data_IF_176540640306
#
_entry.id   IF_176540640306
#
_cell.length_a   1.000
_cell.length_b   1.000
_cell.length_c   1.000
_cell.angle_alpha   90.00
_cell.angle_beta   90.00
_cell.angle_gamma   90.00
#
_symmetry.space_group_name_H-M   'P 1'
#
loop_
_entity.id
_entity.type
_entity.pdbx_description
1 polymer ?
#
# COMPACT_ATOMS: atom_id res chain seq x y z
N UNK A 1 -18.80 -50.98 16.95
CA UNK A 1 -17.27 -50.10 16.83
C UNK A 1 -17.78 -49.09 15.44
N UNK A 2 -18.48 -48.03 15.82
CA UNK A 2 -18.86 -47.06 14.67
C UNK A 2 -18.96 -45.70 15.58
N UNK A 3 -19.49 -45.52 17.13
CA UNK A 3 -19.93 -44.33 16.98
C UNK A 3 -18.79 -43.29 18.19
N UNK A 4 -17.69 -43.99 18.59
CA UNK A 4 -16.15 -43.21 19.28
C UNK A 4 -15.83 -42.08 18.40
N UNK A 5 -15.82 -42.39 17.09
CA UNK A 5 -14.95 -41.41 15.97
C UNK A 5 -15.49 -40.04 15.75
N UNK A 6 -16.90 -39.76 16.13
CA UNK A 6 -17.64 -38.55 15.65
C UNK A 6 -16.90 -37.68 16.74
N UNK A 7 -17.11 -37.75 18.36
CA UNK A 7 -17.06 -36.49 19.72
C UNK A 7 -15.53 -36.33 19.62
N UNK A 8 -14.86 -36.51 19.08
CA UNK A 8 -13.13 -36.37 19.04
C UNK A 8 -12.59 -35.68 18.47
N UNK A 9 -13.42 -35.52 17.16
CA UNK A 9 -12.97 -34.34 16.05
C UNK A 9 -12.86 -32.90 16.19
N UNK A 10 -14.64 -32.66 16.70
CA UNK A 10 -15.29 -31.50 17.05
C UNK A 10 -14.00 -30.61 17.99
N UNK A 11 -13.38 -31.60 19.06
CA UNK A 11 -12.23 -30.98 20.11
C UNK A 11 -11.33 -30.38 19.67
N UNK A 12 -10.50 -31.13 18.79
CA UNK A 12 -9.37 -30.69 17.80
C UNK A 12 -9.74 -29.46 16.98
N UNK A 13 -10.59 -29.37 16.48
CA UNK A 13 -11.09 -28.59 15.50
C UNK A 13 -11.64 -27.47 16.10
N UNK A 14 -12.08 -27.47 17.53
CA UNK A 14 -12.04 -26.44 18.13
C UNK A 14 -10.89 -26.06 18.83
N UNK A 15 -10.00 -26.36 19.02
CA UNK A 15 -8.41 -26.16 19.83
C UNK A 15 -7.72 -25.43 18.63
N UNK A 16 -7.51 -25.81 17.57
CA UNK A 16 -7.06 -25.37 15.81
C UNK A 16 -7.72 -24.26 15.65
N UNK A 17 -9.06 -23.92 15.47
CA UNK A 17 -9.88 -22.96 15.26
C UNK A 17 -9.31 -21.31 16.72
N UNK A 18 -9.39 -21.92 17.62
CA UNK A 18 -8.75 -21.51 19.03
C UNK A 18 -7.23 -20.71 18.89
N UNK A 19 -6.12 -21.42 17.96
CA UNK A 19 -5.36 -21.31 18.03
C UNK A 19 -5.08 -20.28 16.58
N UNK A 20 -5.63 -20.52 15.54
CA UNK A 20 -5.61 -19.59 14.42
C UNK A 20 -6.42 -18.43 14.93
N UNK A 21 -7.53 -18.19 15.59
CA UNK A 21 -8.33 -16.88 16.21
C UNK A 21 -6.74 -16.27 16.99
N UNK A 22 -6.42 -16.79 18.10
CA UNK A 22 -5.30 -16.27 18.63
C UNK A 22 -4.01 -15.79 17.59
N UNK A 23 -3.75 -16.63 16.74
CA UNK A 23 -2.66 -16.19 16.04
C UNK A 23 -3.27 -14.93 15.12
N UNK A 24 -4.31 -15.07 14.79
CA UNK A 24 -4.81 -13.85 14.00
C UNK A 24 -4.95 -12.76 15.13
N UNK A 25 -5.45 -12.62 16.11
CA UNK A 25 -5.47 -11.67 17.02
C UNK A 25 -4.03 -11.22 17.21
N UNK A 26 -2.92 -11.92 17.60
CA UNK A 26 -1.22 -11.68 17.51
C UNK A 26 -0.95 -11.13 16.60
N UNK A 27 -1.52 -11.74 15.30
CA UNK A 27 -1.05 -10.96 13.94
C UNK A 27 -1.11 -9.63 13.72
N UNK A 28 -2.44 -9.81 14.12
CA UNK A 28 -3.54 -8.16 14.26
C UNK A 28 -2.92 -7.22 15.24
N UNK A 29 -2.60 -7.70 16.54
CA UNK A 29 -2.36 -6.70 17.53
C UNK A 29 -0.75 -6.26 17.13
N UNK A 30 0.21 -7.08 16.59
CA UNK A 30 1.70 -6.78 16.29
C UNK A 30 1.47 -6.37 15.03
N UNK A 31 0.72 -5.94 13.90
CA UNK A 31 0.27 -5.20 12.58
C UNK A 31 -0.31 -3.50 13.06
N UNK A 32 -0.65 -3.83 14.29
CA UNK A 32 -1.42 -2.32 15.27
C UNK A 32 -0.38 -2.08 15.25
N UNK A 33 0.26 -2.52 16.76
CA UNK A 33 1.85 -1.62 17.14
C UNK A 33 2.85 -1.22 16.35
N UNK A 34 3.00 -2.21 14.96
CA UNK A 34 3.64 -1.97 14.10
C UNK A 34 3.09 -0.76 13.00
N UNK A 35 2.21 -0.58 13.28
CA UNK A 35 1.46 0.74 12.07
C UNK A 35 1.27 2.07 13.52
N UNK A 36 1.31 1.68 14.54
CA UNK A 36 1.19 2.93 15.69
C UNK A 36 2.72 3.27 15.47
N UNK A 37 3.50 2.13 15.35
CA UNK A 37 5.04 2.92 15.55
C UNK A 37 5.41 3.60 14.61
N UNK A 38 5.02 3.09 13.01
CA UNK A 38 5.47 4.08 11.67
C UNK A 38 4.71 5.25 11.92
N UNK A 39 3.51 5.38 12.87
CA UNK A 39 2.89 6.73 13.02
C UNK A 39 3.37 7.89 13.90
N UNK A 40 4.30 7.18 14.51
CA UNK A 40 4.56 8.63 15.46
C UNK A 40 6.17 8.87 15.16
N UNK A 41 6.85 7.82 14.35
CA UNK A 41 8.02 8.42 13.82
C UNK A 41 7.85 9.27 12.69
N UNK A 42 8.51 10.62 13.05
CA UNK A 42 8.55 11.67 11.64
C UNK A 42 10.12 11.04 11.02
N UNK A 43 9.82 9.86 9.98
CA UNK A 43 10.59 9.90 8.91
C UNK A 43 10.08 9.97 7.52
N UNK A 44 10.98 10.95 6.75
CA UNK A 44 10.25 10.57 5.34
C UNK A 44 10.34 8.84 5.19
N UNK A 45 9.43 8.65 4.14
CA UNK A 45 9.50 7.36 4.23
C UNK A 45 10.60 6.82 3.36
N UNK A 46 11.33 6.12 3.93
CA UNK A 46 12.68 5.83 3.30
C UNK A 46 12.36 5.46 1.94
N UNK A 47 13.26 6.13 0.85
CA UNK A 47 13.08 5.98 -0.75
C UNK A 47 13.32 5.01 -0.96
N UNK A 48 12.79 4.58 -2.22
CA UNK A 48 12.61 3.28 -3.12
C UNK A 48 14.14 2.29 -3.12
N UNK A 49 15.10 3.39 -3.06
CA UNK A 49 16.68 2.87 -3.10
C UNK A 49 16.72 1.93 -1.34
N UNK A 50 16.48 2.96 -0.56
CA UNK A 50 16.83 2.72 0.64
C UNK A 50 16.00 1.23 1.37
N UNK A 51 14.76 1.13 0.41
CA UNK A 51 13.71 0.01 0.86
C UNK A 51 14.57 -1.30 0.42
N UNK A 52 15.08 -1.16 -1.34
CA UNK A 52 15.67 -2.45 -1.75
C UNK A 52 17.40 -2.75 -0.91
N UNK A 53 17.75 -1.81 -0.55
CA UNK A 53 19.12 -1.86 0.30
C UNK A 53 18.82 -2.46 1.72
N UNK A 54 17.31 -2.35 2.26
CA UNK A 54 17.25 -3.10 3.08
C UNK A 54 16.85 -4.80 2.98
N UNK A 55 16.58 -4.33 2.03
CA UNK A 55 15.70 -6.05 1.50
C UNK A 55 17.04 -6.79 1.03
N UNK A 56 17.99 -6.12 0.09
CA UNK A 56 19.10 -7.01 -0.25
C UNK A 56 19.92 -7.26 1.83
N UNK A 57 19.52 -6.60 2.61
CA UNK A 57 20.68 -7.14 3.55
C UNK A 57 20.16 -8.08 4.57
N UNK A 58 18.72 -7.47 4.87
CA UNK A 58 17.76 -8.46 5.31
C UNK A 58 18.03 -10.00 4.74
N UNK A 59 17.64 -10.26 3.23
CA UNK A 59 17.73 -11.30 3.15
C UNK A 59 18.73 -11.99 2.42
N UNK A 60 20.55 -11.25 2.93
CA UNK A 60 21.40 -12.04 2.38
C UNK A 60 21.93 -12.30 0.90
N UNK A 61 20.85 -11.42 0.11
CA UNK A 61 20.79 -11.53 -1.38
C UNK A 61 22.37 -11.78 -1.77
N UNK A 62 22.51 -12.52 -2.74
CA UNK A 62 23.70 -12.37 -3.90
C UNK A 62 23.53 -11.33 -4.66
N UNK A 63 24.71 -11.14 -5.40
CA UNK A 63 24.90 -9.88 -6.70
C UNK A 63 23.94 -10.45 -7.61
N UNK A 64 24.03 -11.70 -8.19
CA UNK A 64 22.99 -12.65 -8.84
C UNK A 64 21.47 -12.39 -8.73
N UNK A 65 21.25 -12.14 -7.24
CA UNK A 65 19.89 -12.51 -6.84
C UNK A 65 19.33 -11.17 -7.09
N UNK A 66 20.50 -10.04 -6.03
CA UNK A 66 19.71 -8.49 -6.79
C UNK A 66 19.98 -7.74 -7.91
N UNK A 67 20.12 -8.97 -9.17
CA UNK A 67 19.83 -8.21 -10.28
C UNK A 67 18.44 -8.53 -10.81
N UNK A 68 18.05 -9.86 -10.35
CA UNK A 68 17.04 -10.49 -10.94
C UNK A 68 16.05 -9.46 -10.20
N UNK A 69 16.07 -9.09 -8.84
CA UNK A 69 15.21 -8.12 -7.88
C UNK A 69 14.56 -6.76 -8.72
N UNK A 70 16.06 -6.48 -9.07
CA UNK A 70 15.83 -5.11 -9.34
C UNK A 70 15.39 -5.33 -10.92
N UNK A 71 15.59 -6.25 -11.35
CA UNK A 71 14.57 -6.78 -12.97
C UNK A 71 13.21 -6.85 -12.73
N UNK A 72 12.57 -7.40 -11.87
CA UNK A 72 11.61 -7.80 -11.53
C UNK A 72 11.00 -6.66 -10.90
N UNK A 73 11.16 -5.98 -9.99
CA UNK A 73 10.74 -4.64 -9.53
C UNK A 73 10.45 -3.10 -10.80
N UNK A 74 11.63 -3.60 -11.35
CA UNK A 74 11.41 -2.60 -12.81
C UNK A 74 10.35 -2.93 -13.70
N UNK A 75 10.53 -4.64 -14.02
CA UNK A 75 9.23 -4.69 -14.81
C UNK A 75 7.73 -4.74 -14.41
N UNK A 76 7.49 -4.71 -13.04
CA UNK A 76 6.63 -4.82 -12.51
C UNK A 76 6.21 -3.31 -11.95
N UNK A 77 7.00 -2.64 -11.99
CA UNK A 77 6.64 -0.74 -12.23
C UNK A 77 6.21 -0.19 -13.33
N UNK A 78 7.21 -0.81 -14.60
CA UNK A 78 6.56 -0.46 -16.35
C UNK A 78 4.78 -0.81 -16.16
N UNK A 79 4.82 -2.29 -15.50
CA UNK A 79 3.09 -2.55 -15.74
C UNK A 79 2.39 -2.05 -15.54
N UNK A 80 2.83 -1.77 -14.06
CA UNK A 80 1.57 -0.86 -13.15
C UNK A 80 1.74 0.68 -13.58
N UNK A 81 2.59 1.11 -14.72
CA UNK A 81 2.38 2.39 -15.16
C UNK A 81 1.47 2.64 -16.30
N UNK A 82 1.68 1.44 -17.01
CA UNK A 82 1.13 1.10 -17.80
C UNK A 82 -0.83 0.77 -17.99
N UNK A 83 -0.99 0.15 -16.57
CA UNK A 83 -2.29 -0.09 -16.38
C UNK A 83 -2.61 1.00 -15.67
N UNK A 84 -2.46 2.30 -15.19
CA UNK A 84 -2.22 3.74 -14.69
C UNK A 84 -2.99 4.63 -15.85
N UNK A 85 -2.07 4.36 -16.97
CA UNK A 85 -2.74 5.11 -17.91
C UNK A 85 -3.13 4.57 -18.85
N UNK A 86 -3.72 3.34 -18.72
CA UNK A 86 -5.02 2.87 -19.39
C UNK A 86 -6.48 3.26 -18.58
N UNK A 87 -6.19 3.28 -17.31
CA UNK A 87 -7.70 3.27 -16.15
C UNK A 87 -7.71 5.16 -16.29
N UNK A 88 -7.08 5.96 -16.56
CA UNK A 88 -6.79 7.36 -16.60
C UNK A 88 -7.99 7.70 -16.68
N UNK A 89 -8.36 7.58 -18.26
CA UNK A 89 -9.93 8.08 -18.70
C UNK A 89 -11.16 7.61 -17.66
N UNK A 90 -11.17 6.45 -17.62
CA UNK A 90 -11.85 5.68 -16.80
C UNK A 90 -11.88 6.39 -15.11
N UNK A 91 -11.65 6.16 -14.76
CA UNK A 91 -11.31 7.32 -13.14
C UNK A 91 -11.74 8.46 -13.33
N UNK A 92 -11.20 9.44 -14.57
CA UNK A 92 -11.92 10.78 -14.90
C UNK A 92 -13.46 10.74 -14.94
N UNK A 93 -13.68 9.89 -15.71
CA UNK A 93 -15.06 10.03 -15.79
C UNK A 93 -16.09 9.74 -14.56
N UNK A 94 -15.41 8.58 -13.65
CA UNK A 94 -15.94 8.56 -12.39
C UNK A 94 -15.88 9.72 -11.20
N UNK A 95 -14.94 10.67 -11.04
CA UNK A 95 -14.51 11.79 -10.87
C UNK A 95 -15.54 12.48 -11.38
N UNK A 96 -15.34 12.74 -12.40
CA UNK A 96 -16.93 13.48 -13.48
C UNK A 96 -18.00 13.76 -12.64
N UNK A 97 -18.45 12.42 -12.95
CA UNK A 97 -19.92 11.73 -12.30
C UNK A 97 -19.98 12.27 -10.76
N UNK A 98 -19.20 11.77 -9.69
CA UNK A 98 -18.98 12.01 -8.40
C UNK A 98 -19.39 13.63 -8.25
N UNK A 99 -18.35 14.34 -8.55
CA UNK A 99 -18.85 16.02 -9.05
C UNK A 99 -19.93 16.10 -9.13
N UNK A 100 -20.53 15.93 -10.41
CA UNK A 100 -21.94 16.30 -10.60
C UNK A 100 -22.98 16.14 -9.58
N UNK A 101 -22.68 14.82 -8.75
CA UNK A 101 -23.62 14.72 -7.61
C UNK A 101 -23.28 15.64 -6.54
N UNK A 102 -22.20 15.68 -6.66
CA UNK A 102 -21.88 16.50 -5.26
C UNK A 102 -22.28 18.36 -5.51
N UNK A 103 -22.37 18.55 -6.36
CA UNK A 103 -22.68 20.07 -7.08
C UNK A 103 -24.13 20.40 -6.52
N UNK A 104 -24.96 19.10 -6.54
CA UNK A 104 -26.45 18.94 -6.65
C UNK A 104 -26.77 19.42 -4.74
N UNK A 105 -25.75 18.42 -4.34
CA UNK A 105 -26.07 18.45 -2.92
C UNK A 105 -25.13 19.72 -2.14
N UNK A 106 -24.29 20.46 -2.22
CA UNK A 106 -23.54 21.15 -2.00
C UNK A 106 -24.14 22.57 -2.18
N UNK A 107 -23.68 23.77 -1.05
CA UNK A 107 -24.00 24.86 -1.58
C UNK A 107 -22.46 25.47 -2.19
N UNK A 108 -22.74 26.86 -3.32
CA UNK A 108 -21.70 26.88 -3.98
C UNK A 108 -20.18 27.22 -2.99
N UNK A 109 -20.32 27.68 -1.91
CA UNK A 109 -19.60 28.07 -1.28
C UNK A 109 -18.59 26.63 -0.78
N UNK A 110 -19.68 26.00 -0.60
CA UNK A 110 -18.99 24.65 0.06
C UNK A 110 -18.28 23.85 -0.80
N UNK A 111 -18.73 23.63 -2.43
CA UNK A 111 -18.33 23.36 -3.38
C UNK A 111 -17.26 24.15 -3.87
N UNK A 112 -17.02 25.45 -3.63
CA UNK A 112 -15.74 25.65 -4.01
C UNK A 112 -14.46 25.75 -3.12
N UNK A 113 -14.62 25.47 -1.83
CA UNK A 113 -14.04 24.89 -0.63
C UNK A 113 -13.25 23.23 -0.76
N UNK A 114 -14.85 22.54 -1.61
CA UNK A 114 -14.65 20.99 -1.73
C UNK A 114 -13.36 21.32 -3.03
N UNK A 115 -13.76 21.47 -3.87
CA UNK A 115 -12.57 21.88 -4.81
C UNK A 115 -11.19 21.76 -4.67
N UNK A 116 -10.94 23.02 -3.99
CA UNK A 116 -9.89 23.81 -3.48
C UNK A 116 -8.71 22.60 -2.84
N UNK A 117 -9.38 21.49 -2.03
CA UNK A 117 -9.03 20.81 -0.73
C UNK A 117 -8.20 19.65 -1.83
N UNK A 118 -9.75 19.51 -3.10
CA UNK A 118 -9.05 18.19 -3.79
C UNK A 118 -8.09 18.67 -4.71
N UNK A 119 -7.97 20.08 -5.09
CA UNK A 119 -6.80 20.37 -6.28
C UNK A 119 -5.50 20.44 -5.04
N UNK A 120 -5.50 20.61 -3.80
CA UNK A 120 -4.11 20.36 -3.03
C UNK A 120 -3.82 19.47 -2.66
N UNK A 121 -4.70 18.41 -2.49
CA UNK A 121 -4.59 16.84 -2.39
C UNK A 121 -3.56 16.17 -3.45
N UNK A 122 -4.42 17.20 -4.43
CA UNK A 122 -3.24 15.99 -5.90
C UNK A 122 -2.64 16.78 -6.44
N UNK A 123 -1.94 18.00 -6.46
CA UNK A 123 -0.58 19.26 -5.86
C UNK A 123 0.09 18.21 -4.97
N UNK A 124 0.17 17.88 -3.87
CA UNK A 124 0.88 17.34 -3.01
C UNK A 124 1.47 15.91 -3.65
N UNK A 125 0.29 14.83 -4.32
CA UNK A 125 0.64 13.61 -4.78
C UNK A 125 1.58 13.89 -6.00
N UNK A 126 1.32 14.67 -6.84
CA UNK A 126 2.60 15.28 -8.06
C UNK A 126 3.85 15.61 -7.48
N UNK A 127 3.37 16.29 -6.98
CA UNK A 127 5.16 17.18 -6.09
C UNK A 127 5.75 15.91 -5.42
N UNK A 128 5.12 14.82 -4.65
CA UNK A 128 6.21 13.51 -4.45
C UNK A 128 6.69 12.84 -5.56
N UNK A 129 5.41 12.58 -6.39
CA UNK A 129 5.79 11.60 -7.76
C UNK A 129 7.37 12.53 -8.45
N UNK A 130 7.00 13.81 -8.93
CA UNK A 130 8.06 14.47 -9.05
C UNK A 130 9.60 14.34 -8.63
N UNK A 131 9.37 14.28 -7.14
CA UNK A 131 10.36 14.11 -6.75
C UNK A 131 11.33 12.41 -6.30
N UNK A 132 10.50 11.36 -6.65
CA UNK A 132 10.82 10.30 -7.22
C UNK A 132 11.34 9.67 -8.07
N UNK A 133 10.87 10.78 -9.25
CA UNK A 133 11.57 10.21 -10.58
C UNK A 133 12.79 11.54 -11.08
N UNK A 134 12.94 12.60 -9.76
CA UNK A 134 14.43 13.07 -10.71
C UNK A 134 15.25 12.59 -9.12
N UNK A 135 16.42 12.01 -9.39
CA UNK A 135 17.23 11.39 -8.66
C UNK A 135 18.08 12.97 -8.18
N UNK A 136 18.49 13.06 -6.49
CA UNK A 136 18.83 14.16 -6.00
C UNK A 136 20.16 14.43 -6.89
N UNK A 137 20.10 16.17 -6.97
CA UNK A 137 21.83 16.83 -7.65
C UNK A 137 22.48 15.97 -6.34
N UNK A 138 23.06 14.82 -6.98
CA UNK A 138 24.34 14.95 -6.13
C UNK A 138 25.05 13.27 -6.09
N UNK A 139 24.43 12.86 -6.88
CA UNK A 139 25.10 11.18 -7.58
C UNK A 139 25.56 11.60 -8.96
N UNK A 140 26.43 12.29 -9.80
CA UNK A 140 27.49 12.16 -10.62
C UNK A 140 28.66 13.03 -9.76
N UNK A 141 29.55 11.48 -9.19
CA UNK A 141 30.84 11.57 -9.36
C UNK A 141 31.53 9.79 -9.74
#
# INVERSE_FOLDING_TARGET
MMLDKIINQEKWQVRVAAMIIFILGFAAGALALNAYRTWRGNGVPPGSQDRFEQLVRELQLTDAQQTQVKQIFSDTREQLQTLRKESEPRVKEIRSQADERMQKILTAGQWQKFQQLMNERDNRRRARDSRNDNPPPGEQK
#
